data_IF_820993443463
#
_entry.id   IF_820993443463
#
_cell.length_a   1.000
_cell.length_b   1.000
_cell.length_c   1.000
_cell.angle_alpha   90.00
_cell.angle_beta   90.00
_cell.angle_gamma   90.00
#
_symmetry.space_group_name_H-M   'P 1'
#
loop_
_entity.id
_entity.type
_entity.pdbx_description
1 polymer ?
#
# COMPACT_ATOMS: atom_id res chain seq x y z
N UNK A 1 -25.10 -14.25 2.98
CA UNK A 1 -23.72 -14.08 2.40
C UNK A 1 -22.80 -15.26 2.98
N UNK A 2 -22.83 -15.01 4.58
CA UNK A 2 -21.96 -16.27 4.96
C UNK A 2 -21.97 -17.65 4.35
N UNK A 3 -23.45 -18.21 4.92
CA UNK A 3 -23.73 -19.32 4.28
C UNK A 3 -23.97 -20.03 3.09
N UNK A 4 -23.99 -19.02 2.04
CA UNK A 4 -23.86 -18.76 0.70
C UNK A 4 -22.08 -18.81 0.36
N UNK A 5 -21.30 -18.15 0.81
CA UNK A 5 -19.78 -18.28 0.57
C UNK A 5 -19.27 -20.16 1.13
N UNK A 6 -19.74 -20.46 2.31
CA UNK A 6 -19.49 -21.73 2.86
C UNK A 6 -19.58 -22.52 1.61
N UNK A 7 -21.16 -22.55 1.23
CA UNK A 7 -20.93 -23.72 -0.03
C UNK A 7 -20.34 -23.61 -1.18
N UNK A 8 -19.80 -22.20 -1.33
CA UNK A 8 -18.97 -21.88 -2.90
C UNK A 8 -18.02 -22.58 -2.55
N UNK A 9 -16.91 -22.46 -1.05
CA UNK A 9 -15.68 -22.66 -0.84
C UNK A 9 -15.99 -24.28 -0.18
N UNK A 10 -16.59 -24.96 -0.26
CA UNK A 10 -17.13 -26.05 0.23
C UNK A 10 -16.96 -27.00 1.84
N UNK A 11 -17.28 -25.90 2.30
CA UNK A 11 -17.18 -26.25 4.14
C UNK A 11 -18.51 -26.66 4.01
N UNK A 12 -18.49 -27.74 4.93
CA UNK A 12 -19.86 -28.63 5.43
C UNK A 12 -20.58 -27.60 6.46
N UNK A 13 -20.22 -26.51 7.01
CA UNK A 13 -20.99 -25.83 8.05
C UNK A 13 -20.59 -24.83 8.47
N UNK A 14 -21.49 -23.45 8.74
CA UNK A 14 -21.00 -22.40 8.98
C UNK A 14 -21.75 -22.56 10.51
N UNK A 15 -20.84 -22.19 11.23
CA UNK A 15 -20.97 -22.37 13.07
C UNK A 15 -21.34 -21.06 13.48
N UNK A 16 -21.77 -19.98 12.62
CA UNK A 16 -22.15 -19.16 13.08
C UNK A 16 -21.36 -17.59 13.40
N UNK A 17 -21.55 -16.21 13.46
CA UNK A 17 -20.81 -15.37 14.31
C UNK A 17 -20.61 -15.71 15.96
N UNK A 18 -19.73 -15.16 16.83
CA UNK A 18 -19.56 -15.38 17.98
C UNK A 18 -20.55 -13.83 18.29
N UNK A 19 -20.55 -13.25 19.76
CA UNK A 19 -21.24 -12.48 20.46
C UNK A 19 -20.05 -11.34 19.70
N UNK A 20 -18.95 -11.08 19.75
CA UNK A 20 -18.23 -10.03 19.33
C UNK A 20 -18.04 -9.75 17.96
N UNK A 21 -18.07 -10.68 17.17
CA UNK A 21 -18.27 -11.05 15.54
C UNK A 21 -19.37 -9.66 15.71
N UNK A 22 -20.80 -10.35 16.09
CA UNK A 22 -21.51 -10.14 15.55
C UNK A 22 -22.34 -8.16 15.90
N UNK A 23 -21.49 -7.74 17.65
CA UNK A 23 -21.37 -6.86 17.86
C UNK A 23 -20.66 -5.62 17.15
N UNK A 24 -19.44 -6.37 16.54
CA UNK A 24 -18.74 -5.47 15.09
C UNK A 24 -19.29 -5.46 14.01
N UNK A 25 -20.12 -6.42 13.87
CA UNK A 25 -21.14 -5.99 12.12
C UNK A 25 -21.70 -4.92 12.86
N UNK A 26 -22.72 -5.07 13.78
CA UNK A 26 -23.64 -4.00 14.15
C UNK A 26 -23.29 -3.00 14.28
N UNK A 27 -22.03 -2.26 15.45
CA UNK A 27 -21.57 -1.30 15.70
C UNK A 27 -21.00 -0.57 14.31
N UNK A 28 -20.40 -1.57 13.27
CA UNK A 28 -19.93 -0.67 11.87
C UNK A 28 -21.06 0.10 10.91
N UNK A 29 -20.35 1.21 10.50
CA UNK A 29 -21.37 2.06 9.52
C UNK A 29 -21.62 2.11 8.11
N UNK A 30 -20.38 0.71 7.14
CA UNK A 30 -20.72 0.49 6.26
C UNK A 30 -20.90 1.38 5.67
N UNK A 31 -19.86 2.37 5.38
CA UNK A 31 -19.48 3.49 4.36
C UNK A 31 -19.65 2.93 2.63
N UNK A 32 -18.97 1.77 3.01
CA UNK A 32 -19.14 0.95 1.16
C UNK A 32 -20.76 0.23 1.02
N UNK A 33 -21.44 0.66 1.90
CA UNK A 33 -23.15 -0.09 2.27
C UNK A 33 -22.80 -1.78 1.98
N UNK A 34 -23.90 -2.28 1.61
CA UNK A 34 -24.03 -4.03 1.40
C UNK A 34 -22.52 -4.60 0.66
N UNK A 35 -22.26 -3.84 -0.10
CA UNK A 35 -21.48 -4.37 -0.72
C UNK A 35 -19.63 -4.60 0.22
N UNK A 36 -19.31 -3.70 1.01
CA UNK A 36 -18.58 -3.89 1.79
C UNK A 36 -19.08 -4.80 2.80
N UNK A 37 -20.14 -4.55 3.61
CA UNK A 37 -20.26 -6.10 4.24
C UNK A 37 -20.16 -7.34 3.79
N UNK A 38 -20.65 -7.40 2.66
CA UNK A 38 -20.39 -8.62 1.68
C UNK A 38 -18.61 -9.17 1.62
N UNK A 39 -18.13 -8.21 1.13
CA UNK A 39 -16.64 -8.14 0.70
C UNK A 39 -15.55 -8.75 2.85
N UNK A 40 -16.22 -8.55 4.03
CA UNK A 40 -15.88 -8.67 5.10
C UNK A 40 -16.21 -10.06 5.58
N UNK A 41 -17.24 -10.10 5.24
CA UNK A 41 -17.98 -11.50 5.70
C UNK A 41 -17.44 -12.79 4.47
N UNK A 42 -17.33 -11.99 3.95
CA UNK A 42 -16.59 -13.33 2.37
C UNK A 42 -15.10 -13.64 2.49
N UNK A 43 -14.43 -12.36 3.72
CA UNK A 43 -13.12 -12.66 3.52
C UNK A 43 -12.42 -13.24 5.28
N UNK A 44 -13.69 -13.35 6.05
CA UNK A 44 -13.85 -13.15 7.17
C UNK A 44 -13.99 -14.75 7.04
N UNK A 45 -15.01 -15.22 6.29
CA UNK A 45 -15.61 -16.96 6.44
C UNK A 45 -14.41 -17.57 5.47
N UNK A 46 -13.60 -16.96 4.48
CA UNK A 46 -12.63 -17.79 4.16
C UNK A 46 -11.34 -17.68 4.92
N UNK A 47 -11.00 -16.97 5.52
CA UNK A 47 -10.01 -17.00 6.56
C UNK A 47 -10.07 -17.91 8.16
N UNK A 48 -11.64 -17.94 8.37
CA UNK A 48 -11.43 -18.96 9.12
C UNK A 48 -12.19 -20.64 8.75
N UNK A 49 -12.48 -20.79 7.50
CA UNK A 49 -12.01 -22.48 6.80
C UNK A 49 -12.96 -22.94 7.84
N UNK A 50 -12.09 -24.15 7.87
CA UNK A 50 -12.92 -25.66 8.36
C UNK A 50 -12.90 -25.81 9.79
N UNK A 51 -13.17 -24.52 10.62
CA UNK A 51 -13.03 -24.25 11.81
C UNK A 51 -14.53 -24.93 12.49
N UNK A 52 -14.90 -25.74 13.37
CA UNK A 52 -16.05 -26.11 13.92
C UNK A 52 -16.56 -24.74 14.77
N UNK A 53 -15.50 -23.62 15.65
CA UNK A 53 -16.05 -22.72 16.24
C UNK A 53 -16.97 -21.46 15.04
N UNK A 54 -17.29 -21.01 16.38
CA UNK A 54 -18.02 -19.57 15.77
C UNK A 54 -17.11 -18.60 15.28
N UNK A 55 -17.22 -17.96 14.27
CA UNK A 55 -16.30 -16.97 13.77
C UNK A 55 -16.10 -15.60 14.80
N UNK A 56 -14.79 -15.50 15.40
CA UNK A 56 -14.82 -14.32 16.25
C UNK A 56 -14.44 -13.43 15.51
N UNK A 57 -13.11 -13.80 14.46
CA UNK A 57 -12.59 -12.43 14.54
C UNK A 57 -13.27 -11.86 13.01
N UNK A 58 -13.65 -10.21 12.86
CA UNK A 58 -14.00 -10.03 11.79
C UNK A 58 -13.41 -9.06 11.29
N UNK A 59 -12.57 -8.93 10.30
CA UNK A 59 -12.04 -8.57 9.57
C UNK A 59 -12.26 -6.97 8.37
N UNK A 60 -12.17 -6.00 9.23
CA UNK A 60 -13.28 -4.75 8.74
C UNK A 60 -12.37 -3.96 7.87
N UNK A 61 -10.70 -3.70 7.89
CA UNK A 61 -9.73 -3.32 7.03
C UNK A 61 -8.77 -4.39 7.14
N UNK A 62 -8.47 -4.97 5.86
CA UNK A 62 -6.89 -5.97 5.67
C UNK A 62 -5.69 -5.32 5.13
N UNK A 63 -5.96 -3.90 5.39
CA UNK A 63 -4.72 -3.29 5.48
C UNK A 63 -4.59 -2.90 6.17
N UNK A 64 -5.42 -2.46 7.46
CA UNK A 64 -4.82 -2.18 8.54
C UNK A 64 -3.78 -3.31 9.30
N UNK A 65 -2.20 -2.87 9.26
CA UNK A 65 -1.22 -3.26 10.11
C UNK A 65 -1.84 -3.51 11.42
N UNK A 66 -1.89 -4.41 12.14
CA UNK A 66 -1.67 -4.15 13.52
C UNK A 66 -0.35 -4.12 14.21
N UNK A 67 -0.04 -2.93 14.39
CA UNK A 67 1.28 -2.22 14.66
C UNK A 67 1.30 -2.70 15.68
N UNK A 68 2.54 -3.87 16.05
CA UNK A 68 3.02 -4.24 17.08
C UNK A 68 4.49 -4.51 16.33
N UNK A 69 4.57 -3.43 15.64
CA UNK A 69 5.77 -2.85 14.98
C UNK A 69 6.37 -1.65 15.96
N UNK A 70 7.72 -1.62 16.57
CA UNK A 70 8.53 -0.15 17.07
C UNK A 70 8.37 0.56 15.65
N UNK A 71 7.68 1.77 15.75
CA UNK A 71 7.60 2.64 15.14
C UNK A 71 8.95 3.40 14.43
N UNK A 72 9.44 3.58 13.32
CA UNK A 72 10.65 3.47 12.51
C UNK A 72 10.04 5.09 12.71
N UNK A 73 11.57 5.91 13.17
CA UNK A 73 11.19 7.23 12.55
C UNK A 73 10.23 7.42 11.09
N UNK A 74 9.22 8.43 11.75
CA UNK A 74 8.68 8.93 10.74
C UNK A 74 9.57 9.35 9.26
N UNK A 75 9.46 8.81 8.28
CA UNK A 75 10.05 9.60 6.93
C UNK A 75 8.49 9.85 6.38
N UNK A 76 8.14 11.58 6.91
CA UNK A 76 7.65 11.81 6.40
C UNK A 76 7.34 11.85 5.11
N UNK A 77 5.99 11.49 4.39
CA UNK A 77 6.20 10.93 3.05
C UNK A 77 6.06 12.49 2.66
N UNK A 78 6.71 12.81 1.12
CA UNK A 78 7.10 13.65 0.44
C UNK A 78 5.70 14.22 -0.52
N UNK A 79 4.77 14.72 0.77
CA UNK A 79 3.66 14.72 0.46
C UNK A 79 3.60 15.81 -0.94
N UNK A 80 3.62 15.97 -2.99
CA UNK A 80 3.15 16.40 -3.54
C UNK A 80 1.64 17.21 -3.00
N UNK A 81 1.18 18.39 -3.21
CA UNK A 81 0.08 18.98 -3.77
C UNK A 81 -0.20 19.09 -4.69
N UNK A 82 -1.79 18.84 -4.84
CA UNK A 82 -2.65 19.64 -6.43
C UNK A 82 -3.03 20.57 -5.97
N UNK A 83 -3.33 21.35 -7.39
CA UNK A 83 -3.15 21.00 -8.75
C UNK A 83 -1.86 21.36 -8.94
N UNK A 84 -1.18 20.08 -9.70
CA UNK A 84 0.42 20.21 -10.11
C UNK A 84 0.93 19.95 -11.64
N UNK A 85 1.61 20.35 -12.27
CA UNK A 85 1.92 19.97 -13.51
C UNK A 85 3.08 18.77 -13.26
N UNK A 86 2.51 17.87 -13.75
CA UNK A 86 3.34 16.11 -13.71
C UNK A 86 5.09 16.77 -14.38
N UNK A 87 4.59 17.16 -15.65
CA UNK A 87 6.09 17.03 -16.46
C UNK A 87 6.70 18.01 -16.14
N UNK A 88 6.77 19.36 -15.69
CA UNK A 88 7.49 20.33 -14.99
C UNK A 88 7.99 19.78 -13.14
N UNK A 89 7.34 19.27 -13.01
CA UNK A 89 7.74 18.15 -11.53
C UNK A 89 8.46 17.16 -11.64
N UNK A 90 8.57 16.20 -12.80
CA UNK A 90 9.19 15.40 -13.11
C UNK A 90 10.95 16.16 -13.53
N UNK A 91 10.76 17.13 -14.26
CA UNK A 91 12.12 17.64 -14.75
C UNK A 91 12.89 18.38 -13.59
N UNK A 92 12.01 18.92 -12.57
CA UNK A 92 12.78 19.40 -11.63
C UNK A 92 13.41 18.21 -10.39
N UNK A 93 12.67 17.17 -9.99
CA UNK A 93 13.01 16.18 -9.25
C UNK A 93 14.47 15.34 -10.65
N UNK A 94 14.37 15.44 -11.85
CA UNK A 94 15.71 15.24 -12.94
C UNK A 94 16.70 16.03 -12.41
N UNK A 95 16.56 17.31 -12.63
CA UNK A 95 17.19 18.07 -12.45
C UNK A 95 18.14 17.75 -10.89
N UNK A 96 17.49 18.04 -9.94
CA UNK A 96 17.58 17.88 -8.17
C UNK A 96 18.45 16.97 -8.26
N UNK A 97 18.28 15.78 -8.56
CA UNK A 97 19.04 14.46 -8.11
C UNK A 97 20.50 14.64 -9.30
N UNK A 98 20.63 14.73 -10.78
CA UNK A 98 21.61 14.76 -11.04
C UNK A 98 22.12 15.56 -10.19
N UNK A 99 22.08 17.18 -9.86
CA UNK A 99 23.20 18.01 -9.52
C UNK A 99 23.99 17.13 -7.71
N UNK A 100 22.77 16.73 -7.31
CA UNK A 100 22.78 16.10 -5.73
C UNK A 100 23.97 14.96 -6.13
N UNK A 101 23.96 14.18 -6.87
CA UNK A 101 24.40 13.18 -7.73
C UNK A 101 26.05 13.86 -7.86
N UNK A 102 26.28 14.59 -8.63
CA UNK A 102 27.01 15.32 -9.27
C UNK A 102 27.98 16.08 -8.10
N UNK A 103 27.17 16.83 -7.13
CA UNK A 103 28.03 17.17 -5.69
C UNK A 103 28.77 15.79 -4.66
N UNK A 104 27.89 14.82 -4.33
CA UNK A 104 28.47 13.70 -3.97
C UNK A 104 29.44 13.08 -5.03
N UNK A 105 29.24 13.00 -6.03
CA UNK A 105 30.61 12.69 -6.50
C UNK A 105 31.76 13.54 -6.93
N UNK A 106 31.62 14.33 -6.07
CA UNK A 106 32.73 16.01 -6.57
C UNK A 106 33.21 15.84 -8.15
N UNK A 107 31.99 16.27 -8.84
CA UNK A 107 31.77 16.31 -10.16
C UNK A 107 32.39 15.06 -11.15
N UNK A 108 32.69 14.17 -10.69
CA UNK A 108 32.95 12.72 -11.45
C UNK A 108 31.87 12.31 -11.90
N UNK A 109 31.87 12.70 -13.28
CA UNK A 109 30.29 12.02 -14.00
C UNK A 109 30.03 10.86 -14.20
N UNK A 110 31.28 9.57 -13.84
CA UNK A 110 30.98 8.02 -14.07
C UNK A 110 30.90 7.59 -12.97
N UNK A 111 31.21 8.03 -11.85
CA UNK A 111 30.80 8.11 -10.53
C UNK A 111 28.94 8.58 -9.79
N UNK A 112 29.32 9.96 -10.37
CA UNK A 112 27.61 10.49 -10.07
C UNK A 112 26.49 9.81 -10.96
N UNK A 113 26.71 8.84 -12.18
CA UNK A 113 25.80 7.68 -12.89
C UNK A 113 25.68 6.72 -12.34
N UNK A 114 26.90 5.76 -11.45
CA UNK A 114 27.03 5.03 -10.53
C UNK A 114 25.99 5.46 -9.77
N UNK A 115 25.92 6.63 -8.89
CA UNK A 115 25.15 6.86 -7.96
C UNK A 115 23.92 6.64 -8.61
N UNK A 116 23.75 7.35 -9.45
CA UNK A 116 22.09 7.23 -9.76
C UNK A 116 21.68 5.82 -10.80
N UNK A 117 22.27 4.84 -10.65
CA UNK A 117 22.29 3.50 -11.67
C UNK A 117 21.93 3.98 -13.04
N UNK A 118 22.54 5.04 -13.44
CA UNK A 118 22.60 4.99 -14.80
C UNK A 118 24.04 4.94 -15.33
N UNK A 119 24.10 4.80 -16.89
CA UNK A 119 25.07 4.77 -17.82
C UNK A 119 25.80 6.09 -17.95
N UNK A 120 27.16 6.25 -18.13
CA UNK A 120 27.46 7.37 -18.23
C UNK A 120 26.86 8.26 -19.52
N UNK A 121 26.48 7.23 -20.70
CA UNK A 121 26.32 8.05 -21.63
C UNK A 121 24.54 8.55 -21.58
N UNK A 122 24.06 8.10 -20.63
CA UNK A 122 22.73 8.70 -20.13
C UNK A 122 22.18 9.38 -19.23
N UNK A 123 24.01 9.59 -18.13
CA UNK A 123 23.73 10.79 -17.55
C UNK A 123 24.34 12.09 -18.51
N UNK A 124 24.89 12.07 -19.66
CA UNK A 124 26.05 13.15 -19.98
C UNK A 124 24.64 13.54 -20.90
N UNK A 125 23.46 12.56 -21.73
CA UNK A 125 22.62 12.92 -21.71
C UNK A 125 21.47 14.01 -21.55
N UNK A 126 21.44 13.60 -20.06
CA UNK A 126 20.16 14.32 -18.74
C UNK A 126 21.21 15.39 -18.44
N UNK A 127 22.63 15.72 -18.40
CA UNK A 127 22.86 16.47 -18.63
C UNK A 127 22.50 17.93 -19.78
N UNK A 128 23.18 17.40 -20.80
CA UNK A 128 22.80 18.33 -22.13
C UNK A 128 21.11 18.50 -22.32
N UNK A 129 20.08 17.61 -21.97
CA UNK A 129 19.11 17.92 -22.02
C UNK A 129 18.44 19.08 -20.96
N UNK A 130 19.30 18.96 -19.86
CA UNK A 130 18.77 19.80 -18.57
C UNK A 130 20.08 20.98 -18.46
N UNK A 131 21.13 21.54 -19.28
CA UNK A 131 21.80 22.57 -19.59
C UNK A 131 22.46 22.71 -18.55
N UNK A 132 23.11 21.23 -17.53
CA UNK A 132 24.29 21.36 -16.58
C UNK A 132 24.73 20.61 -16.82
#
# INVERSE_FOLDING_TARGET
FAIQMCREIGLPLFPGFSAEARETLLHYRWPGNIRELKNVVERSVYRHGTSDYPLDEIIIDPFRRHTTQPQAPETKPMSVGLPLDLREFQQQQEKDFLQTSLQQAKFNQKKAAELLGLTYHQLRALLKKHQI
#
